data_IF_901907869171
#
_entry.id   IF_901907869171
#
_cell.length_a   1.000
_cell.length_b   1.000
_cell.length_c   1.000
_cell.angle_alpha   90.00
_cell.angle_beta   90.00
_cell.angle_gamma   90.00
#
_symmetry.space_group_name_H-M   'P 1'
#
loop_
_entity.id
_entity.type
_entity.pdbx_description
1 polymer ?
#
# COMPACT_ATOMS: atom_id res chain seq x y z
N UNK A 1 12.82 -8.78 7.84
CA UNK A 1 11.80 -9.72 6.99
C UNK A 1 10.52 -9.09 6.52
N UNK A 2 10.08 -8.95 7.12
CA UNK A 2 8.94 -7.49 7.35
C UNK A 2 8.98 -6.22 5.98
N UNK A 3 10.12 -5.39 6.57
CA UNK A 3 10.75 -4.53 5.43
C UNK A 3 10.13 -5.07 3.95
N UNK A 4 11.28 -6.23 3.88
CA UNK A 4 12.01 -6.75 2.49
C UNK A 4 10.28 -7.04 2.02
N UNK A 5 9.01 -7.20 2.60
CA UNK A 5 7.65 -8.10 2.50
C UNK A 5 7.18 -6.33 2.09
N UNK A 6 7.26 -5.69 2.76
CA UNK A 6 6.84 -3.94 2.30
C UNK A 6 7.11 -3.49 1.23
N UNK A 7 8.70 -3.66 0.74
CA UNK A 7 9.59 -3.06 -0.28
C UNK A 7 8.64 -3.64 -1.71
N UNK A 8 8.43 -5.13 -1.47
CA UNK A 8 8.10 -5.93 -2.51
C UNK A 8 6.85 -5.31 -2.79
N UNK A 9 5.79 -5.37 -2.07
CA UNK A 9 4.32 -4.67 -1.96
C UNK A 9 4.52 -2.95 -2.65
N UNK A 10 5.48 -2.41 -2.21
CA UNK A 10 5.57 -0.75 -2.53
C UNK A 10 6.35 -0.82 -4.38
N UNK A 11 6.76 -1.67 -4.74
CA UNK A 11 7.34 -1.88 -5.92
C UNK A 11 5.75 -2.89 -7.08
N UNK A 12 4.94 -2.81 -6.32
CA UNK A 12 3.43 -3.36 -6.83
C UNK A 12 3.88 -4.79 -7.05
N UNK A 13 4.29 -5.46 -6.30
CA UNK A 13 4.02 -6.92 -6.51
C UNK A 13 2.55 -7.41 -5.77
N UNK A 14 1.96 -8.58 -6.18
CA UNK A 14 0.42 -8.77 -5.57
C UNK A 14 0.87 -9.66 -4.16
N UNK A 15 0.03 -10.31 -3.64
CA UNK A 15 0.47 -10.34 -2.54
C UNK A 15 0.88 -12.16 -2.72
N UNK A 16 0.40 -12.59 -3.78
CA UNK A 16 0.64 -14.11 -4.29
C UNK A 16 1.84 -14.37 -4.97
N UNK A 17 2.56 -12.96 -5.79
CA UNK A 17 3.57 -12.74 -6.05
C UNK A 17 4.53 -12.85 -4.80
N UNK A 18 4.09 -12.18 -3.70
CA UNK A 18 5.55 -12.20 -2.34
C UNK A 18 5.50 -13.22 -1.71
N UNK A 19 4.35 -14.04 -1.83
CA UNK A 19 4.15 -15.51 -1.45
C UNK A 19 5.17 -16.35 -2.29
N UNK A 20 5.00 -16.24 -3.57
CA UNK A 20 6.02 -17.52 -4.25
C UNK A 20 7.61 -16.82 -4.21
N UNK A 21 7.41 -15.53 -4.35
CA UNK A 21 8.96 -14.95 -4.29
C UNK A 21 9.46 -15.81 -2.78
N UNK A 22 9.05 -15.44 -1.54
CA UNK A 22 9.35 -15.99 -0.25
C UNK A 22 9.59 -17.43 0.02
N UNK A 23 8.76 -17.57 -0.77
CA UNK A 23 9.31 -19.39 -1.03
C UNK A 23 10.45 -19.87 -1.84
N UNK A 24 10.56 -19.26 -3.05
CA UNK A 24 11.47 -19.76 -3.80
C UNK A 24 12.91 -18.85 -3.15
N UNK A 25 12.96 -18.05 -2.92
CA UNK A 25 14.22 -17.44 -2.56
C UNK A 25 14.64 -17.75 -0.53
N UNK A 26 13.90 -18.18 -0.06
CA UNK A 26 13.82 -18.31 1.26
C UNK A 26 13.32 -19.25 2.17
N UNK A 27 12.66 -20.28 1.32
CA UNK A 27 12.03 -21.55 1.43
C UNK A 27 10.70 -21.49 2.58
N UNK A 28 10.53 -19.81 3.02
CA UNK A 28 9.45 -19.51 4.00
C UNK A 28 7.91 -19.55 3.01
N UNK A 29 7.05 -20.62 3.70
CA UNK A 29 5.34 -20.31 3.57
C UNK A 29 5.06 -19.21 4.23
N UNK A 30 4.92 -18.30 3.45
CA UNK A 30 3.94 -17.07 4.12
C UNK A 30 2.49 -17.16 3.32
N UNK A 31 1.33 -17.21 3.82
CA UNK A 31 0.07 -17.11 3.52
C UNK A 31 0.22 -15.30 3.13
N UNK A 32 -0.62 -15.14 1.64
CA UNK A 32 -1.37 -14.20 1.22
C UNK A 32 -2.15 -12.84 1.94
N UNK A 33 -2.91 -13.61 3.65
CA UNK A 33 -2.88 -12.97 4.36
C UNK A 33 -2.37 -12.48 5.50
N UNK A 34 -0.75 -13.31 5.81
CA UNK A 34 -0.19 -12.95 6.49
C UNK A 34 0.68 -11.64 6.09
N UNK A 35 0.96 -11.95 4.61
CA UNK A 35 1.32 -10.64 3.54
C UNK A 35 0.62 -9.46 4.18
N UNK A 36 -0.75 -9.80 3.70
CA UNK A 36 -1.82 -8.77 4.04
C UNK A 36 -1.82 -7.86 5.40
N UNK A 37 -1.51 -8.72 6.31
CA UNK A 37 -1.62 -7.89 7.91
C UNK A 37 0.01 -7.42 7.92
N UNK A 38 0.79 -8.04 7.65
CA UNK A 38 2.38 -7.32 7.66
C UNK A 38 2.40 -5.88 7.03
N UNK A 39 1.62 -6.01 5.64
CA UNK A 39 1.64 -4.26 4.82
C UNK A 39 0.52 -3.57 5.40
N UNK A 40 -0.63 -4.04 6.22
CA UNK A 40 -1.33 -3.26 7.27
C UNK A 40 -0.39 -2.13 7.95
N UNK A 41 0.44 -3.04 9.15
CA UNK A 41 1.27 -2.22 10.07
C UNK A 41 1.33 -1.10 9.36
N UNK A 42 1.87 -0.80 7.98
CA UNK A 42 2.19 0.63 7.66
C UNK A 42 0.59 1.70 7.88
N UNK A 43 -0.13 1.55 7.88
CA UNK A 43 -1.34 2.43 7.96
C UNK A 43 -1.08 3.11 9.11
N UNK A 44 -1.03 3.57 10.45
CA UNK A 44 -0.12 4.24 11.55
C UNK A 44 0.59 5.17 10.91
N UNK A 45 1.58 5.22 10.43
CA UNK A 45 2.09 5.50 9.98
C UNK A 45 2.35 6.70 8.57
N UNK A 46 1.52 5.66 7.86
CA UNK A 46 0.57 6.52 6.40
C UNK A 46 -0.10 7.68 7.51
N UNK A 47 -1.28 7.23 8.37
CA UNK A 47 -1.63 8.51 9.01
C UNK A 47 -1.00 9.37 9.77
N UNK A 48 0.37 9.18 10.08
CA UNK A 48 1.00 10.22 10.46
C UNK A 48 1.66 10.89 9.61
N UNK A 49 1.24 10.30 8.62
CA UNK A 49 2.27 11.36 7.48
C UNK A 49 1.74 12.19 6.97
N UNK A 50 -0.07 12.08 7.05
CA UNK A 50 -0.61 12.35 6.26
C UNK A 50 -1.40 13.61 6.88
N UNK A 51 -1.09 13.48 8.79
CA UNK A 51 -1.41 14.87 9.81
C UNK A 51 0.13 15.39 9.88
N UNK A 52 1.28 15.49 9.32
CA UNK A 52 2.50 16.11 9.49
C UNK A 52 2.12 17.58 9.26
N UNK A 53 2.96 18.66 9.98
CA UNK A 53 2.38 19.89 9.92
C UNK A 53 3.10 20.68 8.64
N UNK A 54 2.38 21.03 7.76
CA UNK A 54 2.74 21.75 6.38
C UNK A 54 3.95 23.30 6.68
N UNK A 55 3.97 23.65 5.72
CA UNK A 55 4.98 25.15 6.01
C UNK A 55 3.89 26.07 5.80
N UNK A 56 3.63 27.36 6.36
CA UNK A 56 2.59 27.91 5.85
C UNK A 56 2.32 28.91 4.89
N UNK A 57 3.23 29.28 3.72
CA UNK A 57 2.89 29.56 2.60
C UNK A 57 3.58 28.46 1.58
N UNK A 58 2.90 28.33 0.17
CA UNK A 58 3.21 27.78 -0.73
C UNK A 58 3.18 28.48 -1.55
N UNK A 59 3.72 28.95 -2.54
CA UNK A 59 3.83 29.82 -3.75
C UNK A 59 3.00 29.48 -4.88
N UNK A 60 2.44 27.95 -5.32
CA UNK A 60 1.74 27.36 -6.02
C UNK A 60 1.61 25.86 -5.55
N UNK A 61 0.29 25.63 -5.77
CA UNK A 61 -0.07 23.98 -5.48
C UNK A 61 -0.64 22.99 -6.22
N UNK A 62 -0.42 22.04 -6.57
CA UNK A 62 -0.88 21.34 -8.09
C UNK A 62 -2.12 20.52 -7.11
N UNK A 63 -2.91 19.97 -7.91
CA UNK A 63 -3.79 19.02 -7.53
C UNK A 63 -4.06 18.09 -8.70
N UNK A 64 -4.07 17.01 -8.41
CA UNK A 64 -3.85 15.60 -9.71
C UNK A 64 -5.06 15.07 -9.15
N UNK A 65 -5.79 13.58 -9.65
CA UNK A 65 -6.14 12.78 -9.38
C UNK A 65 -6.38 11.90 -10.65
N UNK A 66 -5.80 10.60 -9.53
CA UNK A 66 -5.93 8.97 -10.00
C UNK A 66 -7.54 8.03 -10.13
N UNK A 67 -8.14 7.40 -11.07
CA UNK A 67 -9.21 6.56 -11.11
C UNK A 67 -9.21 5.99 -11.15
N UNK A 68 -9.51 4.66 -9.70
CA UNK A 68 -9.12 3.52 -9.09
C UNK A 68 -10.27 2.74 -9.04
N UNK A 69 -10.42 1.42 -9.64
CA UNK A 69 -11.52 0.73 -9.30
C UNK A 69 -11.57 -0.15 -7.75
N UNK A 70 -12.55 0.44 -7.33
CA UNK A 70 -12.62 -0.10 -5.79
C UNK A 70 -13.88 -0.77 -5.35
N UNK A 71 -13.97 -1.60 -4.81
CA UNK A 71 -15.21 -2.61 -4.32
C UNK A 71 -15.30 -1.46 -3.31
N UNK A 72 -16.87 -1.24 -3.34
CA UNK A 72 -17.71 -0.23 -2.01
C UNK A 72 -18.99 -0.73 -2.29
N UNK A 73 -19.50 -1.49 -1.07
CA UNK A 73 -20.87 -1.92 -0.38
C UNK A 73 -21.13 -3.13 -2.07
N UNK A 74 -20.44 -4.11 -1.83
CA UNK A 74 -20.83 -5.04 -3.12
C UNK A 74 -20.72 -4.98 -4.35
N UNK A 75 -20.10 -3.45 -5.03
CA UNK A 75 -19.97 -3.12 -5.95
C UNK A 75 -18.65 -2.62 -6.38
N UNK A 76 -18.50 -2.78 -7.64
CA UNK A 76 -17.21 -2.31 -8.47
C UNK A 76 -17.51 -0.62 -8.77
N UNK A 77 -16.98 0.54 -8.33
CA UNK A 77 -17.33 1.71 -8.69
C UNK A 77 -15.44 2.33 -9.20
N UNK A 78 -15.48 3.64 -9.54
CA UNK A 78 -14.45 4.07 -9.54
C UNK A 78 -14.17 5.44 -9.09
N UNK A 79 -13.37 5.55 -7.98
CA UNK A 79 -13.31 6.55 -7.30
C UNK A 79 -12.17 7.20 -7.42
N UNK A 80 -12.01 8.32 -7.56
CA UNK A 80 -10.61 9.46 -7.57
C UNK A 80 -10.00 9.62 -6.29
N UNK A 81 -8.60 8.88 -6.18
CA UNK A 81 -7.74 9.23 -5.44
C UNK A 81 -7.26 10.64 -5.55
N UNK A 82 -7.06 11.44 -4.68
CA UNK A 82 -6.71 13.24 -4.76
C UNK A 82 -5.62 13.30 -3.68
#
# INVERSE_FOLDING_TARGET
MEEKIISMYAKGMTTGDIESHMQELYGVDISDSTISRITDKILPIVKEWQERPLEEIYAVVFMDAIHFHVRSEGRIVKKAAI
#
